data_IF_424758598008
#
_entry.id   IF_424758598008
#
_cell.length_a   1.000
_cell.length_b   1.000
_cell.length_c   1.000
_cell.angle_alpha   90.00
_cell.angle_beta   90.00
_cell.angle_gamma   90.00
#
_symmetry.space_group_name_H-M   'P 1'
#
loop_
_entity.id
_entity.type
_entity.pdbx_description
1 polymer ?
#
# COMPACT_ATOMS: atom_id res chain seq x y z
N UNK A 1 38.49 6.92 -21.08
CA UNK A 1 37.68 7.53 -21.45
C UNK A 1 36.68 6.73 -19.78
N UNK A 2 36.41 7.93 -19.10
CA UNK A 2 35.56 7.49 -18.05
C UNK A 2 34.38 7.04 -18.18
N UNK A 3 33.63 6.13 -17.66
CA UNK A 3 32.39 5.97 -17.79
C UNK A 3 31.91 6.39 -16.80
N UNK A 4 31.42 7.75 -17.73
CA UNK A 4 29.86 8.57 -16.93
C UNK A 4 28.88 7.45 -16.63
N UNK A 5 28.73 6.82 -15.38
CA UNK A 5 27.74 5.98 -15.11
C UNK A 5 26.79 7.22 -14.64
N UNK A 6 25.47 7.75 -15.72
CA UNK A 6 24.31 8.74 -15.57
C UNK A 6 23.83 7.89 -14.01
N UNK A 7 24.05 8.75 -13.28
CA UNK A 7 23.08 7.86 -11.95
C UNK A 7 21.51 8.21 -12.22
N UNK A 8 21.23 8.79 -13.18
CA UNK A 8 19.57 8.62 -13.81
C UNK A 8 19.55 6.56 -13.96
N UNK A 9 20.49 5.85 -14.61
CA UNK A 9 20.55 4.36 -14.19
C UNK A 9 20.86 3.66 -13.32
N UNK A 10 21.24 4.46 -12.18
CA UNK A 10 21.71 3.64 -10.66
C UNK A 10 20.53 3.27 -9.91
N UNK A 11 18.94 3.99 -10.03
CA UNK A 11 17.86 3.86 -9.27
C UNK A 11 17.07 3.88 -10.27
N UNK A 12 16.27 2.96 -10.76
CA UNK A 12 14.73 2.74 -11.38
C UNK A 12 13.99 3.58 -9.96
N UNK A 13 14.10 4.81 -10.07
CA UNK A 13 13.04 5.53 -9.04
C UNK A 13 11.77 5.36 -9.98
N UNK A 14 10.89 4.51 -9.25
CA UNK A 14 9.47 4.26 -9.66
C UNK A 14 8.66 5.15 -9.58
N UNK A 15 8.78 6.31 -8.98
CA UNK A 15 8.01 7.68 -9.26
C UNK A 15 8.87 8.14 -8.01
N UNK A 16 8.82 9.48 -8.28
CA UNK A 16 9.19 10.92 -7.38
C UNK A 16 8.36 10.71 -5.93
N UNK A 17 6.74 10.25 -6.11
CA UNK A 17 6.06 10.27 -4.96
C UNK A 17 5.67 9.34 -3.92
N UNK A 18 6.53 8.29 -4.77
CA UNK A 18 6.94 7.05 -3.84
C UNK A 18 7.92 7.59 -2.91
N UNK A 19 7.87 7.70 -1.35
CA UNK A 19 8.56 7.90 -0.41
C UNK A 19 8.37 6.85 0.21
N UNK A 20 9.73 6.53 1.01
CA UNK A 20 9.45 5.52 2.11
C UNK A 20 8.69 5.94 3.44
N UNK A 21 7.86 5.41 3.69
CA UNK A 21 6.92 5.43 5.15
C UNK A 21 6.33 4.21 5.42
N UNK A 22 6.14 3.35 5.20
CA UNK A 22 5.70 1.89 5.87
C UNK A 22 6.20 1.77 7.06
N UNK A 23 7.96 1.47 7.04
CA UNK A 23 8.60 1.05 8.36
C UNK A 23 8.28 2.15 9.63
N UNK A 24 8.36 3.52 9.10
CA UNK A 24 8.41 4.37 10.20
C UNK A 24 7.06 4.02 10.76
N UNK A 25 5.79 4.44 10.00
CA UNK A 25 4.18 4.07 10.30
C UNK A 25 4.23 2.63 11.31
N UNK A 26 4.73 1.90 11.18
CA UNK A 26 4.97 0.42 11.80
C UNK A 26 5.58 0.75 13.42
N UNK A 27 6.89 1.77 13.00
CA UNK A 27 7.63 1.65 14.45
C UNK A 27 7.06 2.79 15.59
N UNK A 28 6.48 3.85 14.81
CA UNK A 28 5.34 4.75 15.70
C UNK A 28 4.56 3.99 16.10
N UNK A 29 3.50 3.31 15.51
CA UNK A 29 2.35 2.79 16.23
C UNK A 29 2.95 1.07 17.11
N UNK A 30 3.70 0.51 17.03
CA UNK A 30 4.73 -0.47 17.82
C UNK A 30 4.76 0.07 19.46
N UNK A 31 4.69 0.99 19.81
CA UNK A 31 4.74 1.59 21.14
C UNK A 31 3.59 1.12 22.08
N UNK A 32 2.47 1.94 20.96
CA UNK A 32 1.09 1.55 21.47
C UNK A 32 0.62 0.03 21.72
N UNK A 33 -0.28 -0.05 22.28
CA UNK A 33 -0.63 -2.00 22.43
C UNK A 33 -1.19 -2.09 21.22
N UNK A 34 -0.15 -3.32 20.93
CA UNK A 34 -0.88 -4.20 19.89
C UNK A 34 -2.29 -4.38 19.39
N UNK A 35 -3.35 -4.43 20.23
CA UNK A 35 -4.49 -5.19 20.42
C UNK A 35 -5.22 -3.94 20.18
N UNK A 36 -5.08 -2.82 20.00
CA UNK A 36 -5.78 -1.28 19.79
C UNK A 36 -5.94 -1.46 18.38
N UNK A 37 -6.77 -1.02 17.40
CA UNK A 37 -6.83 -0.73 16.34
C UNK A 37 -6.07 0.68 16.63
N UNK A 38 -4.67 1.10 15.69
CA UNK A 38 -4.40 2.19 15.70
C UNK A 38 -4.95 3.48 14.72
N UNK A 39 -5.60 4.38 15.48
CA UNK A 39 -6.32 5.12 15.25
C UNK A 39 -6.08 5.50 13.44
N UNK A 40 -6.33 6.23 12.59
CA UNK A 40 -6.86 6.62 11.38
C UNK A 40 -5.26 7.01 11.27
N UNK A 41 -4.63 6.49 10.65
CA UNK A 41 -3.16 6.68 10.13
C UNK A 41 -2.76 7.09 8.98
N UNK A 42 -3.47 6.81 8.07
CA UNK A 42 -3.73 8.16 6.48
C UNK A 42 -5.53 8.54 6.78
N UNK A 43 -5.20 9.99 6.89
CA UNK A 43 -6.08 10.89 6.51
C UNK A 43 -7.07 10.79 5.42
N UNK A 44 -8.45 10.86 5.74
CA UNK A 44 -9.68 10.77 5.05
C UNK A 44 -9.20 12.20 4.01
N UNK A 45 -9.63 11.85 2.77
CA UNK A 45 -9.49 12.41 1.69
C UNK A 45 -11.07 13.10 1.34
N UNK A 46 -10.96 14.32 0.64
CA UNK A 46 -12.32 14.51 -0.04
C UNK A 46 -12.44 14.08 -1.46
N UNK A 47 -13.65 14.13 -1.91
CA UNK A 47 -14.23 13.76 -2.87
C UNK A 47 -13.91 14.39 -3.98
N UNK A 48 -13.10 15.79 -4.02
CA UNK A 48 -12.82 16.70 -4.46
C UNK A 48 -11.47 15.96 -4.51
N UNK A 49 -10.58 15.61 -3.78
CA UNK A 49 -8.94 15.08 -3.79
C UNK A 49 -9.25 13.86 -4.28
N UNK A 50 -9.90 13.18 -4.62
CA UNK A 50 -10.11 11.26 -4.96
C UNK A 50 -10.35 11.74 -7.00
N UNK A 51 -11.16 12.70 -7.33
CA UNK A 51 -11.25 12.99 -8.36
C UNK A 51 -10.28 13.80 -9.43
N UNK A 52 -8.93 14.49 -8.50
CA UNK A 52 -8.42 15.17 -8.97
C UNK A 52 -7.17 15.15 -8.05
N UNK A 53 -6.49 13.70 -7.76
CA UNK A 53 -5.13 13.84 -6.92
C UNK A 53 -4.34 14.56 -7.59
N UNK A 54 -3.60 14.90 -8.42
CA UNK A 54 -2.48 16.17 -9.21
C UNK A 54 -3.02 17.42 -8.71
N UNK A 55 -4.24 17.99 -8.31
CA UNK A 55 -4.45 19.24 -7.84
C UNK A 55 -4.61 19.37 -6.79
N UNK A 56 -4.58 18.33 -5.74
CA UNK A 56 -5.37 18.35 -4.08
C UNK A 56 -4.00 18.44 -3.16
N UNK A 57 -3.45 19.80 -2.77
CA UNK A 57 -2.77 19.80 -2.00
C UNK A 57 -2.18 18.73 -0.89
N UNK A 58 -3.30 18.44 0.00
CA UNK A 58 -3.33 17.62 0.80
C UNK A 58 -2.55 16.31 0.56
N UNK A 59 -2.80 15.71 -0.86
CA UNK A 59 -2.49 14.65 -1.39
C UNK A 59 -0.90 14.81 -1.64
N UNK A 60 -0.28 16.02 -2.22
CA UNK A 60 0.59 16.55 -2.51
C UNK A 60 1.95 16.64 -1.59
N UNK A 61 1.35 17.01 -0.47
CA UNK A 61 2.16 17.35 0.90
C UNK A 61 2.49 16.13 1.63
N UNK A 62 1.54 14.82 1.75
CA UNK A 62 1.47 14.04 2.47
C UNK A 62 1.81 12.83 1.86
N UNK A 63 3.13 12.38 1.68
CA UNK A 63 4.17 11.15 1.09
C UNK A 63 2.83 9.70 1.43
N UNK A 64 2.49 9.38 2.21
CA UNK A 64 1.41 8.32 2.88
C UNK A 64 0.49 8.44 2.05
N UNK A 65 0.01 9.42 1.75
CA UNK A 65 -0.82 8.43 0.47
C UNK A 65 -0.20 7.39 -0.83
N UNK A 66 0.63 8.10 -1.13
CA UNK A 66 1.30 7.52 -2.25
C UNK A 66 1.58 5.89 -2.18
N UNK A 67 0.48 5.17 -2.77
CA UNK A 67 1.01 3.57 -2.67
C UNK A 67 1.28 2.71 -3.90
N UNK A 68 1.99 1.77 -4.36
CA UNK A 68 2.29 0.58 -5.60
C UNK A 68 1.34 -0.10 -5.03
N UNK A 69 0.44 -1.01 -5.90
CA UNK A 69 -0.25 -2.20 -6.01
C UNK A 69 1.27 -3.31 -6.18
N UNK A 70 1.64 -4.38 -5.26
CA UNK A 70 2.52 -5.29 -5.76
C UNK A 70 1.62 -6.49 -6.18
N UNK A 71 0.80 -6.68 -5.72
CA UNK A 71 0.14 -8.32 -5.32
C UNK A 71 -0.98 -8.32 -4.97
N UNK A 72 -1.97 -8.88 -6.07
CA UNK A 72 -3.21 -9.27 -5.88
C UNK A 72 -3.35 -10.44 -5.00
N UNK A 73 -4.09 -11.18 -3.81
CA UNK A 73 -3.54 -12.38 -3.58
C UNK A 73 -5.14 -12.76 -3.89
N UNK A 74 -6.29 -12.14 -3.35
CA UNK A 74 -7.82 -12.70 -3.05
C UNK A 74 -8.84 -11.57 -2.78
N UNK A 75 -10.25 -12.11 -3.32
CA UNK A 75 -11.50 -11.55 -3.10
C UNK A 75 -12.06 -12.13 -2.20
N UNK A 76 -13.01 -11.74 -1.18
CA UNK A 76 -13.92 -12.39 -0.47
C UNK A 76 -14.85 -11.34 0.51
N UNK A 77 -15.76 -11.90 0.57
CA UNK A 77 -16.90 -10.44 0.49
C UNK A 77 -16.73 -9.23 0.03
N UNK A 78 -16.64 -9.16 -0.99
CA UNK A 78 -16.09 -7.96 -1.92
C UNK A 78 -15.15 -7.22 -1.39
N UNK A 79 -14.16 -7.16 -0.76
CA UNK A 79 -12.96 -7.05 -0.17
C UNK A 79 -12.12 -7.32 -1.05
N UNK A 80 -11.23 -6.48 -1.22
CA UNK A 80 -9.48 -6.78 -1.79
C UNK A 80 -8.38 -7.58 -1.09
N UNK A 81 -8.03 -8.21 -1.02
CA UNK A 81 -6.56 -8.47 -0.17
C UNK A 81 -5.43 -8.22 -1.06
N UNK A 82 -4.66 -7.59 -1.03
CA UNK A 82 -3.50 -7.16 -1.75
C UNK A 82 -2.52 -6.94 -0.89
N UNK A 83 -1.01 -6.32 -1.48
CA UNK A 83 0.05 -5.84 -0.72
C UNK A 83 0.25 -4.63 -1.71
N UNK A 84 0.74 -3.76 -1.13
CA UNK A 84 0.74 -2.79 -1.52
C UNK A 84 2.48 -2.48 -0.99
N UNK A 85 3.63 -0.98 -1.72
CA UNK A 85 4.71 -0.78 -1.41
C UNK A 85 4.63 0.93 -1.24
N UNK A 86 6.01 1.00 -0.73
CA UNK A 86 6.58 2.64 -0.66
C UNK A 86 7.98 2.43 -1.70
N UNK A 87 8.87 3.24 -1.79
CA UNK A 87 9.77 3.01 -1.87
C UNK A 87 10.99 1.73 -1.50
N UNK A 88 10.42 1.30 -0.35
CA UNK A 88 11.78 0.63 0.37
C UNK A 88 10.93 -1.30 1.18
N UNK A 89 9.80 -1.03 1.27
CA UNK A 89 9.23 -1.68 2.04
C UNK A 89 7.89 -2.20 1.64
N UNK A 90 7.09 -3.06 1.64
CA UNK A 90 6.23 -3.84 1.28
C UNK A 90 4.96 -4.08 2.49
N UNK A 91 3.80 -3.75 2.75
CA UNK A 91 2.71 -4.36 3.04
C UNK A 91 1.42 -4.84 2.79
N UNK A 92 1.27 -6.03 3.78
CA UNK A 92 -0.11 -6.37 3.30
C UNK A 92 -1.59 -5.31 3.09
N UNK A 93 -2.54 -5.76 2.57
CA UNK A 93 -3.94 -4.22 2.67
C UNK A 93 -4.93 -5.26 2.32
N UNK A 94 -5.89 -4.49 3.27
CA UNK A 94 -6.85 -4.83 2.82
C UNK A 94 -8.00 -3.46 2.37
N UNK A 95 -8.72 -3.91 0.93
CA UNK A 95 -9.25 -2.27 0.68
C UNK A 95 -10.97 -2.97 1.20
N UNK A 96 -11.46 -1.84 1.42
CA UNK A 96 -13.01 -2.31 2.35
C UNK A 96 -13.64 -2.53 0.84
N UNK A 97 -15.15 -3.16 1.09
CA UNK A 97 -16.16 -3.20 0.06
C UNK A 97 -16.77 -1.79 -0.74
N UNK A 98 -16.51 -0.65 0.58
CA UNK A 98 -16.80 0.26 -0.23
C UNK A 98 -15.98 0.76 -0.67
N UNK A 99 -14.21 0.97 -0.34
CA UNK A 99 -13.23 1.36 -0.94
C UNK A 99 -13.52 0.92 -3.05
N UNK A 100 -13.37 -0.38 -2.64
CA UNK A 100 -13.62 -1.46 -3.80
C UNK A 100 -14.75 -0.57 -5.04
N UNK A 101 -15.85 -0.84 -4.60
CA UNK A 101 -17.00 -0.29 -4.66
C UNK A 101 -17.33 1.19 -5.78
N UNK A 102 -16.39 1.80 -4.37
CA UNK A 102 -16.25 3.61 -5.27
C UNK A 102 -15.49 3.89 -6.19
N UNK A 103 -14.52 3.27 -6.24
CA UNK A 103 -13.16 2.90 -7.20
C UNK A 103 -13.18 2.24 -8.39
N UNK A 104 -14.77 0.97 -8.80
CA UNK A 104 -14.94 0.81 -9.61
C UNK A 104 -15.71 1.38 -10.50
N UNK A 105 -16.86 2.03 -9.74
CA UNK A 105 -17.74 3.01 -10.14
C UNK A 105 -17.05 4.57 -11.10
N UNK A 106 -15.73 4.90 -10.59
CA UNK A 106 -14.87 6.00 -10.65
C UNK A 106 -14.35 5.95 -11.77
N UNK A 107 -13.61 4.52 -11.90
CA UNK A 107 -12.38 3.97 -13.05
C UNK A 107 -12.82 2.90 -14.28
N UNK A 108 -13.67 2.04 -13.76
CA UNK A 108 -14.62 1.94 -14.44
C UNK A 108 -13.41 0.16 -14.67
N UNK A 109 -13.01 0.06 -13.83
CA UNK A 109 -12.25 -1.04 -13.52
C UNK A 109 -12.23 -1.87 -12.29
N UNK A 110 -11.46 -2.92 -12.16
CA UNK A 110 -11.57 -3.76 -10.79
C UNK A 110 -10.24 -3.55 -10.10
N UNK A 111 -9.77 -3.63 -8.87
CA UNK A 111 -8.61 -3.70 -8.45
C UNK A 111 -8.27 -5.27 -8.27
N UNK A 112 -7.26 -5.45 -9.43
CA UNK A 112 -6.97 -7.05 -9.73
C UNK A 112 -5.57 -7.17 -9.83
N UNK A 113 -5.07 -8.48 -10.88
CA UNK A 113 -3.70 -7.91 -11.53
C UNK A 113 -4.00 -7.24 -12.46
N UNK A 114 -4.46 -6.53 -13.13
CA UNK A 114 -4.40 -5.42 -14.09
C UNK A 114 -3.94 -4.07 -13.69
N UNK A 115 -4.55 -3.83 -12.30
CA UNK A 115 -4.00 -2.72 -11.24
C UNK A 115 -2.56 -3.08 -10.80
N UNK A 116 -1.75 -4.16 -10.96
CA UNK A 116 -0.51 -4.21 -10.63
C UNK A 116 0.25 -3.35 -10.99
N UNK A 117 0.97 -2.68 -10.17
CA UNK A 117 2.50 -1.64 -10.22
C UNK A 117 1.44 0.03 -10.70
N UNK A 118 -0.02 -0.16 -10.70
CA UNK A 118 -0.33 1.52 -10.60
C UNK A 118 0.15 2.31 -9.69
N UNK A 119 0.59 3.16 -9.58
CA UNK A 119 0.57 4.20 -8.78
C UNK A 119 -0.61 4.19 -8.03
N UNK A 120 -0.87 4.58 -6.97
CA UNK A 120 -2.37 4.63 -6.35
C UNK A 120 -2.33 5.75 -5.37
N UNK A 121 -3.47 6.37 -4.87
CA UNK A 121 -3.59 7.44 -3.84
C UNK A 121 -4.40 6.46 -2.86
N UNK A 122 -4.16 6.03 -1.64
CA UNK A 122 -4.83 5.90 -0.62
C UNK A 122 -5.05 6.79 0.65
N UNK A 123 -6.24 6.63 1.17
CA UNK A 123 -6.58 7.51 2.30
C UNK A 123 -8.00 7.05 3.04
N UNK A 124 -7.81 7.48 4.28
CA UNK A 124 -8.94 6.71 5.08
C UNK A 124 -8.24 5.14 5.80
N UNK A 125 -7.29 5.47 5.63
CA UNK A 125 -6.81 4.36 6.17
C UNK A 125 -5.98 3.64 7.50
N UNK A 126 -6.40 2.68 8.06
CA UNK A 126 -6.46 2.20 9.61
C UNK A 126 -5.31 1.00 9.50
N UNK A 127 -4.48 0.94 10.83
CA UNK A 127 -3.45 0.09 10.48
C UNK A 127 -4.28 -1.26 11.86
N UNK A 128 -4.08 -2.16 11.37
CA UNK A 128 -4.70 -3.54 12.24
C UNK A 128 -3.80 -4.18 12.15
N UNK A 129 -3.85 -5.40 13.69
CA UNK A 129 -3.21 -6.42 13.34
C UNK A 129 -3.58 -7.24 13.32
N UNK A 130 -3.29 -8.41 12.84
CA UNK A 130 -3.97 -9.72 12.31
C UNK A 130 -2.92 -10.63 12.46
N UNK A 131 -4.01 -11.94 13.29
CA UNK A 131 -3.17 -13.19 13.23
C UNK A 131 -2.77 -14.08 11.85
N UNK A 132 -1.61 -14.69 11.91
CA UNK A 132 -1.21 -15.00 10.81
C UNK A 132 -2.01 -16.48 10.20
N UNK A 133 -2.89 -17.19 11.16
CA UNK A 133 -4.26 -17.68 10.75
C UNK A 133 -5.18 -16.79 9.78
N UNK A 134 -5.37 -15.72 10.21
CA UNK A 134 -6.84 -14.76 9.57
C UNK A 134 -5.34 -14.46 8.07
N UNK A 135 -4.71 -14.05 8.20
CA UNK A 135 -3.16 -13.25 7.02
C UNK A 135 -3.64 -14.88 6.27
N UNK A 136 -3.33 -15.98 6.47
CA UNK A 136 -3.49 -17.23 5.41
C UNK A 136 -4.94 -17.35 5.27
N UNK A 137 -6.09 -17.52 5.76
CA UNK A 137 -7.23 -17.67 5.49
C UNK A 137 -7.70 -16.36 4.08
N UNK A 138 -7.41 -15.14 4.43
CA UNK A 138 -7.53 -14.47 3.77
C UNK A 138 -6.76 -13.74 2.29
N UNK A 139 -5.46 -13.77 2.53
CA UNK A 139 -4.62 -13.33 1.76
C UNK A 139 -3.70 -14.19 1.01
N UNK A 140 -4.20 -15.72 1.59
CA UNK A 140 -3.48 -17.04 1.11
C UNK A 140 -2.14 -17.11 1.10
N UNK A 141 -1.26 -16.65 2.17
CA UNK A 141 -0.02 -16.60 2.40
C UNK A 141 0.67 -17.01 3.60
N UNK A 142 1.53 -17.84 3.95
CA UNK A 142 2.07 -18.32 5.15
C UNK A 142 3.29 -17.13 5.69
N UNK A 143 3.01 -16.19 6.67
CA UNK A 143 3.56 -15.23 7.15
C UNK A 143 4.57 -15.96 7.84
N UNK A 144 4.72 -16.90 8.33
CA UNK A 144 6.00 -17.83 8.87
C UNK A 144 7.16 -17.77 8.65
N UNK A 145 7.18 -18.00 6.77
CA UNK A 145 8.06 -17.54 6.49
C UNK A 145 9.05 -16.55 6.38
N UNK A 146 8.09 -15.65 6.58
CA UNK A 146 8.55 -14.46 6.69
C UNK A 146 8.35 -13.17 7.61
N UNK A 147 7.98 -13.83 8.73
CA UNK A 147 7.81 -13.53 10.25
C UNK A 147 7.92 -13.98 11.08
N UNK A 148 8.71 -14.25 12.58
CA UNK A 148 8.53 -15.14 13.60
C UNK A 148 7.00 -14.55 14.62
N UNK A 149 6.66 -13.67 14.20
CA UNK A 149 5.18 -12.88 14.87
C UNK A 149 3.86 -13.49 14.34
N UNK A 150 3.66 -13.99 16.09
CA UNK A 150 2.11 -14.19 15.49
C UNK A 150 1.01 -13.76 15.20
N UNK A 151 1.34 -12.39 15.76
CA UNK A 151 0.39 -11.00 14.71
C UNK A 151 1.36 -10.12 14.11
N UNK A 152 0.54 -9.80 13.04
CA UNK A 152 1.47 -8.80 11.44
C UNK A 152 0.36 -7.13 11.73
N UNK A 153 1.11 -6.22 11.19
CA UNK A 153 0.24 -5.28 10.77
C UNK A 153 0.11 -5.35 9.94
N UNK A 154 -1.18 -4.96 8.79
CA UNK A 154 -1.57 -4.84 7.85
C UNK A 154 -3.11 -3.42 7.66
N UNK A 155 -2.55 -3.05 6.59
CA UNK A 155 -3.54 -1.66 6.40
C UNK A 155 -4.86 -2.06 5.94
N UNK A 156 -5.81 -1.31 6.63
CA UNK A 156 -7.24 -1.48 5.98
C UNK A 156 -7.60 0.10 5.68
N UNK A 157 -7.77 0.07 4.48
CA UNK A 157 -7.83 1.00 3.17
C UNK A 157 -9.20 1.22 2.81
N UNK A 158 -9.91 2.31 3.25
CA UNK A 158 -11.53 2.61 2.84
C UNK A 158 -11.41 3.41 1.62
N UNK A 159 -10.69 4.38 1.36
CA UNK A 159 -10.40 4.89 0.04
C UNK A 159 -9.30 4.63 -1.06
N UNK A 160 -9.87 4.72 -1.85
CA UNK A 160 -8.17 4.39 -2.87
C UNK A 160 -8.75 4.97 -4.26
N UNK A 161 -8.23 5.60 -5.11
CA UNK A 161 -8.04 6.06 -6.62
C UNK A 161 -6.61 6.24 -7.36
N UNK A 162 -6.60 5.81 -9.01
CA UNK A 162 -5.51 5.46 -9.45
C UNK A 162 -4.75 7.46 -9.45
N UNK A 163 -3.43 7.63 -9.15
CA UNK A 163 -2.58 8.28 -9.53
C UNK A 163 -1.80 8.18 -11.04
N UNK A 164 -1.36 7.13 -11.33
CA UNK A 164 -1.05 7.15 -12.74
C UNK A 164 -0.89 4.81 -12.87
N UNK A 165 -1.75 5.06 -13.99
CA UNK A 165 -1.57 3.53 -14.48
C UNK A 165 -0.49 3.07 -15.42
N UNK A 166 0.54 4.01 -15.55
CA UNK A 166 1.26 3.34 -16.85
C UNK A 166 2.71 3.13 -16.38
N UNK A 167 2.80 2.70 -14.89
CA UNK A 167 3.97 2.83 -14.26
C UNK A 167 4.63 1.27 -14.17
N UNK A 168 5.93 1.64 -14.71
CA UNK A 168 7.11 0.78 -14.94
C UNK A 168 7.20 -0.64 -14.01
N UNK A 169 7.09 -1.89 -14.39
CA UNK A 169 7.20 -3.03 -13.18
C UNK A 169 8.68 -2.73 -12.69
N UNK A 170 8.94 -2.44 -11.57
CA UNK A 170 10.13 -2.37 -10.69
C UNK A 170 10.97 -4.11 -10.80
N UNK A 171 12.14 -4.39 -11.56
CA UNK A 171 12.83 -5.69 -11.31
C UNK A 171 13.09 -6.19 -9.93
N UNK A 172 12.85 -4.87 -8.97
CA UNK A 172 13.89 -4.98 -7.90
C UNK A 172 12.89 -5.46 -7.05
N UNK A 173 13.10 -6.80 -6.36
CA UNK A 173 11.98 -7.56 -4.74
C UNK A 173 12.56 -6.63 -3.43
N UNK A 174 11.22 -5.95 -3.41
CA UNK A 174 11.19 -5.42 -2.17
C UNK A 174 11.13 -6.24 -0.48
N UNK A 175 11.46 -5.95 0.01
CA UNK A 175 11.27 -6.89 1.68
C UNK A 175 9.45 -6.62 2.18
N UNK A 176 8.77 -7.70 2.91
CA UNK A 176 7.81 -7.33 3.47
C UNK A 176 8.57 -6.74 4.78
N UNK A 177 7.80 -5.66 5.15
CA UNK A 177 8.22 -4.79 6.32
C UNK A 177 8.07 -5.54 7.47
N UNK A 178 7.79 -6.96 8.05
CA UNK A 178 7.68 -7.68 9.19
C UNK A 178 8.91 -8.43 8.80
N UNK A 179 10.00 -8.45 7.57
CA UNK A 179 11.41 -8.65 8.10
C UNK A 179 12.23 -8.13 8.96
N UNK A 180 11.86 -6.82 9.41
CA UNK A 180 12.28 -5.82 10.38
C UNK A 180 11.53 -5.59 12.15
N UNK A 181 10.48 -6.53 12.06
CA UNK A 181 9.34 -6.81 13.12
C UNK A 181 10.25 -7.17 14.41
#
# INVERSE_FOLDING_TARGET
>A
MPKVILESHSKPTDSVFLQPWIKALIEDNSEHDQYHPSGHVIPSLTKQDLALPHMSPTILTNPCHFAKITKFYNVCDYKVYASIRDSSHQILVEFSQECVSNFERTHNCRITSETTNCLMIIGDADLVYVTNSRAMSHFKICLSNISSKEIVPVLNVNQATIFDIDQVGSLSTFPFVYKYL
#
